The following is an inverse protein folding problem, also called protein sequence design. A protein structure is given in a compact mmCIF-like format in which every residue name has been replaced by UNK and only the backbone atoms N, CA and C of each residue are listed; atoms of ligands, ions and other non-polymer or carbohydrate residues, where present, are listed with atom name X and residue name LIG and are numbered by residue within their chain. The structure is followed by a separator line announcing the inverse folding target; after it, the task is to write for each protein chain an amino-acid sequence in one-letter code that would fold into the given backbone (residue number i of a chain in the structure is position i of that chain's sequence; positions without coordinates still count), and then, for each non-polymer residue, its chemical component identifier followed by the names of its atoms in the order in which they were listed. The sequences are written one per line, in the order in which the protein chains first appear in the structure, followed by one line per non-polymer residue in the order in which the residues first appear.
data_IF_461095805527
#
_entry.id   IF_461095805527
#
_cell.length_a   1.000
_cell.length_b   1.000
_cell.length_c   1.000
_cell.angle_alpha   90.00
_cell.angle_beta   90.00
_cell.angle_gamma   90.00
#
_symmetry.space_group_name_H-M   'P 1'
#
loop_
_entity.id
_entity.type
_entity.pdbx_description
1 polymer ?
#
# COMPACT_ATOMS: atom_id res chain seq x y z
N UNK A 1 -24.55 39.51 -75.58
CA UNK A 1 -23.87 39.85 -75.67
C UNK A 1 -22.30 39.32 -74.93
N UNK A 2 -21.85 38.45 -75.34
CA UNK A 2 -20.50 38.82 -76.33
C UNK A 2 -18.99 38.56 -75.29
N UNK A 3 -18.45 37.92 -75.88
CA UNK A 3 -17.81 37.06 -76.27
C UNK A 3 -16.60 36.05 -75.82
N UNK A 4 -16.54 34.72 -76.31
CA UNK A 4 -14.88 34.26 -76.75
C UNK A 4 -13.80 34.70 -76.24
N UNK A 5 -12.54 33.74 -76.39
CA UNK A 5 -10.95 34.36 -76.42
C UNK A 5 -10.73 32.48 -75.91
N UNK A 6 -10.79 31.33 -75.94
CA UNK A 6 -10.02 30.86 -76.76
C UNK A 6 -8.44 30.58 -75.94
N UNK A 7 -7.67 29.56 -75.20
CA UNK A 7 -6.93 28.35 -75.85
C UNK A 7 -5.71 28.82 -75.41
N UNK A 8 -4.88 27.89 -74.78
CA UNK A 8 -3.78 26.83 -75.34
C UNK A 8 -3.71 26.04 -74.26
N UNK A 9 -3.02 24.76 -75.35
CA UNK A 9 -2.12 23.90 -74.29
C UNK A 9 -0.92 23.84 -73.92
N UNK A 10 -0.71 23.43 -73.01
CA UNK A 10 0.55 23.20 -72.50
C UNK A 10 0.51 21.30 -71.97
N UNK A 11 1.09 20.67 -72.65
CA UNK A 11 1.57 19.42 -72.33
C UNK A 11 3.10 19.65 -70.85
N UNK A 12 2.39 19.01 -69.97
CA UNK A 12 3.53 18.89 -69.13
C UNK A 12 3.94 18.32 -67.93
N UNK A 13 4.87 16.66 -68.18
CA UNK A 13 4.74 15.87 -68.04
C UNK A 13 4.93 15.78 -66.11
N UNK A 14 4.56 14.17 -65.58
CA UNK A 14 4.69 13.89 -64.30
C UNK A 14 6.02 14.20 -63.71
N UNK A 15 5.52 14.48 -62.34
CA UNK A 15 6.97 13.78 -61.48
C UNK A 15 6.05 12.68 -60.69
N UNK A 16 5.97 11.77 -60.27
CA UNK A 16 5.35 11.10 -59.23
C UNK A 16 6.39 11.05 -58.29
N UNK A 17 5.55 11.96 -56.94
CA UNK A 17 6.64 11.85 -55.63
C UNK A 17 6.10 10.76 -54.78
N UNK A 18 6.99 9.52 -55.41
CA UNK A 18 7.13 8.64 -54.27
C UNK A 18 7.11 8.66 -52.82
N UNK A 19 6.24 8.58 -52.04
CA UNK A 19 6.36 8.88 -50.65
C UNK A 19 7.05 7.46 -50.47
N UNK A 20 8.05 7.42 -50.16
CA UNK A 20 9.07 6.65 -49.56
C UNK A 20 8.32 6.18 -48.08
N UNK A 21 8.03 5.19 -47.85
CA UNK A 21 7.87 4.49 -46.46
C UNK A 21 8.99 4.18 -46.38
N UNK A 22 10.03 4.99 -45.76
CA UNK A 22 11.45 4.85 -45.01
C UNK A 22 10.97 3.93 -43.46
N UNK A 23 11.22 2.98 -42.75
CA UNK A 23 11.35 2.48 -42.38
C UNK A 23 11.59 3.92 -40.89
N UNK A 24 10.64 4.09 -40.15
CA UNK A 24 10.57 4.54 -39.19
C UNK A 24 11.83 3.92 -38.48
N UNK A 25 12.73 4.34 -38.22
CA UNK A 25 13.80 4.28 -37.40
C UNK A 25 13.50 5.03 -36.54
N UNK A 26 13.03 3.98 -35.12
CA UNK A 26 12.56 4.52 -33.85
C UNK A 26 14.16 4.93 -33.09
N UNK A 27 14.33 6.08 -33.23
CA UNK A 27 15.44 6.34 -32.50
C UNK A 27 15.30 6.10 -30.99
N UNK A 28 15.91 4.96 -30.47
CA UNK A 28 15.91 5.09 -29.13
C UNK A 28 16.64 5.94 -28.17
N UNK A 29 16.14 7.14 -28.12
CA UNK A 29 16.48 8.23 -27.90
C UNK A 29 17.42 8.22 -26.60
N UNK A 30 18.59 7.84 -26.79
CA UNK A 30 20.37 7.45 -25.83
C UNK A 30 19.72 8.75 -24.76
N UNK A 31 19.66 8.41 -23.56
CA UNK A 31 19.29 9.26 -22.80
C UNK A 31 20.53 9.53 -22.41
N UNK A 32 21.65 10.93 -22.62
CA UNK A 32 22.77 11.17 -21.32
C UNK A 32 23.05 10.74 -20.32
N UNK A 33 24.36 10.21 -20.36
CA UNK A 33 24.82 9.20 -19.31
C UNK A 33 24.68 10.22 -17.91
N UNK A 34 24.79 11.40 -17.87
CA UNK A 34 24.44 12.06 -16.57
C UNK A 34 22.98 11.94 -15.97
N UNK A 35 21.95 12.08 -16.99
CA UNK A 35 20.50 11.76 -16.74
C UNK A 35 20.66 10.19 -15.96
N UNK A 36 21.02 9.10 -16.32
CA UNK A 36 21.28 7.80 -16.51
C UNK A 36 21.69 7.81 -15.15
N UNK A 37 22.42 8.86 -14.76
CA UNK A 37 23.54 8.33 -13.22
C UNK A 37 22.25 9.50 -12.05
N UNK A 38 21.88 10.32 -12.81
CA UNK A 38 20.77 11.35 -11.79
C UNK A 38 20.32 9.99 -11.37
N UNK A 39 19.58 9.48 -12.26
CA UNK A 39 18.19 8.94 -11.85
C UNK A 39 18.43 7.33 -10.90
N UNK A 40 19.83 6.90 -11.33
CA UNK A 40 20.06 6.03 -10.23
C UNK A 40 20.90 6.28 -9.02
N UNK A 41 21.05 7.48 -8.61
CA UNK A 41 21.12 8.19 -7.03
C UNK A 41 19.66 8.16 -7.00
N UNK A 42 18.71 8.80 -7.30
CA UNK A 42 17.11 8.94 -7.15
C UNK A 42 16.90 7.86 -6.36
N UNK A 43 17.45 6.13 -7.25
CA UNK A 43 16.97 5.16 -6.94
C UNK A 43 17.82 4.56 -5.61
N UNK A 44 18.73 4.85 -5.06
CA UNK A 44 19.54 4.28 -4.34
C UNK A 44 19.12 5.44 -3.20
N UNK A 45 18.54 6.72 -3.06
CA UNK A 45 18.17 7.38 -2.09
C UNK A 45 16.98 6.64 -1.21
N UNK A 46 15.74 6.37 -2.66
CA UNK A 46 14.84 5.49 -2.40
C UNK A 46 15.15 4.27 -1.92
N UNK A 47 16.02 3.72 -1.87
CA UNK A 47 16.19 2.56 -1.60
C UNK A 47 16.53 2.63 0.00
N UNK A 48 17.40 3.71 0.29
CA UNK A 48 17.74 4.08 1.65
C UNK A 48 16.50 4.25 2.41
N UNK A 49 15.62 4.85 2.02
CA UNK A 49 14.86 5.52 2.62
C UNK A 49 13.53 4.34 2.71
N UNK A 50 13.55 3.14 2.26
CA UNK A 50 12.82 1.88 1.94
C UNK A 50 13.12 1.18 2.81
N UNK A 51 14.60 1.10 3.16
CA UNK A 51 15.76 0.14 4.09
C UNK A 51 15.17 0.99 5.26
N UNK A 52 15.19 1.98 6.03
CA UNK A 52 14.95 2.84 6.87
C UNK A 52 13.73 2.84 7.97
N UNK A 53 12.08 2.54 6.74
CA UNK A 53 11.37 1.82 6.83
C UNK A 53 11.00 0.96 7.47
N UNK A 54 11.86 0.16 6.73
CA UNK A 54 11.62 -1.55 7.23
C UNK A 54 12.35 -1.89 8.46
N UNK A 55 13.73 -1.28 8.56
CA UNK A 55 14.19 -0.99 10.12
C UNK A 55 13.18 -0.15 11.18
N UNK A 56 12.79 0.47 10.52
CA UNK A 56 11.20 0.91 11.72
C UNK A 56 10.56 -0.13 12.10
N UNK A 57 10.28 -0.73 11.16
CA UNK A 57 8.88 -1.46 10.91
C UNK A 57 9.41 -2.65 12.18
N UNK A 58 10.27 -3.50 11.82
CA UNK A 58 10.50 -4.43 12.51
C UNK A 58 11.10 -4.09 13.93
N UNK A 59 11.89 -3.30 13.81
CA UNK A 59 12.90 -3.11 15.54
C UNK A 59 11.65 -1.70 16.34
N UNK A 60 10.43 -0.97 15.62
CA UNK A 60 10.11 -0.57 16.80
C UNK A 60 8.41 -0.74 16.63
N UNK A 61 7.69 -0.58 15.55
CA UNK A 61 6.53 -0.77 15.26
C UNK A 61 6.07 -2.29 16.05
N UNK A 62 6.51 -3.15 14.88
CA UNK A 62 6.16 -4.22 15.54
C UNK A 62 6.50 -4.94 16.84
N UNK A 63 7.37 -4.45 17.35
CA UNK A 63 7.40 -4.78 19.19
C UNK A 63 6.69 -3.89 20.09
N UNK A 64 6.31 -3.07 19.60
CA UNK A 64 5.62 -1.66 19.97
C UNK A 64 4.00 -2.35 20.25
N UNK A 65 3.63 -2.78 19.35
CA UNK A 65 1.81 -2.87 18.66
C UNK A 65 1.81 -4.64 19.70
N UNK A 66 2.93 -5.66 19.68
CA UNK A 66 2.87 -6.42 20.57
C UNK A 66 3.00 -6.32 21.65
N UNK A 67 3.49 -5.48 22.38
CA UNK A 67 3.73 -5.17 23.88
C UNK A 67 2.49 -4.72 24.55
N UNK A 68 2.09 -3.38 23.40
CA UNK A 68 0.62 -3.23 23.56
C UNK A 68 -0.71 -3.80 23.76
N UNK A 69 -0.78 -4.84 22.69
CA UNK A 69 -1.62 -5.78 22.32
C UNK A 69 -1.49 -6.69 23.30
N UNK A 70 -0.29 -7.62 24.02
CA UNK A 70 -0.36 -8.49 25.24
C UNK A 70 -0.71 -7.78 26.81
N UNK A 71 -0.47 -6.28 26.88
CA UNK A 71 -1.03 -5.66 27.79
C UNK A 71 -2.18 -5.14 28.28
N UNK A 72 -2.81 -4.78 26.81
CA UNK A 72 -4.42 -5.53 26.83
C UNK A 72 -5.01 -6.37 27.05
N UNK A 73 -4.67 -7.29 26.66
CA UNK A 73 -5.08 -8.63 27.11
C UNK A 73 -4.94 -9.86 28.20
N UNK A 74 -3.94 -8.91 28.66
CA UNK A 74 -3.89 -9.35 30.43
C UNK A 74 -4.11 -8.09 31.20
N UNK A 75 -4.65 -7.24 30.59
CA UNK A 75 -5.64 -6.49 31.68
C UNK A 75 -6.20 -6.79 32.55
N UNK A 76 -6.89 -6.19 34.05
CA UNK A 76 -7.20 -6.85 34.69
C UNK A 76 -8.50 -5.91 34.83
N UNK A 77 -9.68 -6.03 35.75
CA UNK A 77 -10.84 -5.24 35.80
C UNK A 77 -9.99 -4.17 36.65
N UNK A 78 -10.38 -2.56 36.84
CA UNK A 78 -9.83 -1.82 38.15
C UNK A 78 -10.35 -2.22 39.49
N UNK A 79 -9.77 -2.35 40.24
CA UNK A 79 -10.25 -1.85 41.80
C UNK A 79 -11.13 -0.67 42.16
N UNK A 80 -11.79 -0.89 42.71
CA UNK A 80 -12.78 0.06 42.76
C UNK A 80 -12.59 1.95 43.37
N UNK A 81 -11.27 1.75 44.00
CA UNK A 81 -10.52 2.76 43.78
C UNK A 81 -8.95 3.23 43.23
N UNK A 82 -8.64 2.47 41.99
CA UNK A 82 -7.63 2.50 41.23
C UNK A 82 -7.61 3.60 40.44
N UNK A 83 -6.76 4.77 40.80
CA UNK A 83 -6.28 5.49 39.15
C UNK A 83 -5.46 4.87 38.35
N UNK A 84 -5.41 3.66 38.32
CA UNK A 84 -4.11 2.73 37.66
C UNK A 84 -4.71 2.99 36.08
N UNK A 85 -3.43 3.27 35.41
CA UNK A 85 -3.58 3.59 33.49
C UNK A 85 -3.35 2.19 33.20
N UNK A 86 -3.58 0.93 34.05
CA UNK A 86 -3.04 -0.34 33.28
C UNK A 86 -4.55 -1.82 33.40
N UNK A 87 -5.53 -0.60 34.02
CA UNK A 87 -6.58 -2.18 34.00
C UNK A 87 -7.58 -1.29 33.22
N UNK A 88 -8.69 -2.40 32.75
CA UNK A 88 -9.75 -2.19 32.35
C UNK A 88 -10.98 -1.49 33.27
N UNK A 89 -11.00 -0.38 32.90
CA UNK A 89 -12.46 0.74 33.34
C UNK A 89 -13.93 0.46 32.81
N UNK A 90 -14.84 0.33 33.46
CA UNK A 90 -16.04 0.46 33.22
C UNK A 90 -17.03 2.09 33.36
N UNK A 91 -17.62 2.25 32.47
CA UNK A 91 -18.02 3.57 32.25
C UNK A 91 -19.64 3.16 31.80
N UNK A 92 -20.56 3.41 32.63
CA UNK A 92 -22.16 4.08 32.04
C UNK A 92 -22.05 5.22 31.08
N UNK A 93 -22.34 4.84 29.68
CA UNK A 93 -22.39 6.66 29.38
C UNK A 93 -23.91 6.16 28.42
N UNK A 94 -23.90 7.51 27.77
CA UNK A 94 -25.19 7.86 27.06
C UNK A 94 -24.71 8.19 25.96
N UNK A 95 -25.54 7.36 24.58
CA UNK A 95 -25.42 7.94 23.48
C UNK A 95 -26.35 9.35 23.39
N UNK A 96 -25.16 9.92 22.71
CA UNK A 96 -25.80 11.60 22.51
C UNK A 96 -26.33 11.45 20.84
N UNK A 97 -25.61 11.14 20.22
CA UNK A 97 -25.46 10.86 18.49
C UNK A 97 -24.96 9.93 17.72
N UNK A 98 -25.34 9.26 16.77
CA UNK A 98 -24.99 7.85 16.43
C UNK A 98 -24.86 8.35 14.67
N UNK A 99 -23.33 8.50 14.12
CA UNK A 99 -23.14 8.80 12.81
C UNK A 99 -22.21 7.80 12.26
N UNK A 100 -23.32 7.15 10.99
CA UNK A 100 -22.98 6.20 10.21
C UNK A 100 -23.15 7.11 8.57
N UNK A 101 -22.11 6.91 7.99
CA UNK A 101 -21.78 8.04 6.58
C UNK A 101 -21.24 7.11 5.66
N UNK A 102 -21.42 6.26 4.92
CA UNK A 102 -20.98 6.07 3.84
C UNK A 102 -20.76 7.08 2.38
N UNK A 103 -20.15 7.65 1.93
CA UNK A 103 -19.82 8.26 0.83
C UNK A 103 -18.66 8.11 -0.11
N UNK A 104 -18.89 7.62 -1.35
CA UNK A 104 -17.94 7.24 -1.60
C UNK A 104 -16.96 6.39 -1.83
N UNK A 105 -15.75 7.09 -1.32
CA UNK A 105 -14.33 6.63 -0.64
C UNK A 105 -14.07 6.08 0.52
N UNK A 106 -14.68 6.86 1.10
CA UNK A 106 -15.03 7.53 2.88
C UNK A 106 -16.32 7.15 3.86
N UNK A 107 -15.63 6.72 4.50
CA UNK A 107 -16.70 5.44 5.60
C UNK A 107 -16.33 6.59 6.96
N UNK A 108 -17.41 6.78 7.24
CA UNK A 108 -17.41 7.30 9.06
C UNK A 108 -18.66 6.82 9.88
N UNK A 109 -17.83 6.05 11.41
CA UNK A 109 -18.79 5.35 11.97
C UNK A 109 -18.21 5.76 13.68
N UNK A 110 -19.31 6.73 14.04
CA UNK A 110 -18.75 7.45 15.38
C UNK A 110 -20.02 7.45 15.92
N UNK A 111 -19.72 7.09 16.83
CA UNK A 111 -20.47 7.69 18.08
C UNK A 111 -20.47 8.98 18.96
N UNK A 112 -21.20 9.64 19.65
CA UNK A 112 -21.25 10.98 20.60
C UNK A 112 -21.66 10.18 22.10
N UNK A 113 -20.92 9.65 23.20
CA UNK A 113 -21.33 9.36 23.86
C UNK A 113 -21.09 10.70 25.31
N UNK A 114 -21.97 10.58 26.46
CA UNK A 114 -21.79 11.81 27.80
C UNK A 114 -22.39 10.75 28.52
N UNK A 115 -21.20 11.11 29.83
CA UNK A 115 -21.52 11.14 30.93
C UNK A 115 -22.00 12.03 32.10
N UNK A 116 -23.18 12.08 32.02
CA UNK A 116 -24.23 13.34 32.56
C UNK A 116 -23.82 14.61 31.75
N UNK A 117 -23.64 15.43 33.12
CA UNK A 117 -22.74 16.88 32.37
C UNK A 117 -21.42 16.98 32.25
N UNK A 118 -20.92 16.29 33.18
CA UNK A 118 -19.35 15.72 33.24
C UNK A 118 -17.88 15.46 32.33
N UNK A 119 -18.78 14.81 31.22
CA UNK A 119 -17.94 14.30 30.09
C UNK A 119 -18.55 13.86 28.81
N UNK A 120 -18.36 14.76 27.78
CA UNK A 120 -18.47 14.22 26.34
C UNK A 120 -17.57 13.77 25.07
N UNK A 121 -17.65 12.69 24.72
CA UNK A 121 -16.48 12.07 23.81
C UNK A 121 -17.37 11.60 22.28
N UNK A 122 -16.30 11.52 21.48
CA UNK A 122 -16.68 11.10 20.38
C UNK A 122 -15.71 9.85 20.13
N UNK A 123 -16.04 8.75 19.58
CA UNK A 123 -15.66 6.92 19.56
C UNK A 123 -15.95 6.45 18.22
N UNK A 124 -14.53 6.16 17.70
CA UNK A 124 -14.93 5.86 16.55
C UNK A 124 -14.70 4.14 16.55
N UNK A 125 -15.53 3.83 15.26
CA UNK A 125 -15.31 2.26 14.86
C UNK A 125 -14.93 2.22 13.50
N UNK A 126 -14.19 1.11 13.18
CA UNK A 126 -13.57 0.33 12.02
C UNK A 126 -15.15 -0.08 10.90
N UNK A 127 -16.07 -0.28 11.52
CA UNK A 127 -17.47 -0.57 10.60
C UNK A 127 -18.57 0.09 11.68
N UNK A 128 -20.05 -0.63 10.57
CA UNK A 128 -21.03 -0.11 11.31
C UNK A 128 -22.05 -0.74 12.64
N UNK A 129 -21.36 -2.35 12.24
CA UNK A 129 -21.74 -3.71 12.78
C UNK A 129 -20.84 -4.22 14.00
N UNK A 130 -21.94 -4.86 15.00
CA UNK A 130 -23.12 -5.45 14.94
C UNK A 130 -23.90 -4.19 16.05
N UNK A 131 -22.99 -3.38 17.21
CA UNK A 131 -23.86 -2.30 17.58
C UNK A 131 -23.65 -1.21 17.45
N UNK A 132 -23.22 -0.42 16.47
CA UNK A 132 -23.02 0.83 16.36
C UNK A 132 -24.50 1.37 15.49
N UNK A 133 -24.60 0.17 14.04
CA UNK A 133 -25.92 0.23 13.71
C UNK A 133 -27.58 0.04 14.20
N UNK A 134 -26.93 -0.51 15.79
CA UNK A 134 -28.67 -0.48 16.51
C UNK A 134 -28.95 0.89 17.55
N UNK A 135 -27.54 1.64 17.64
CA UNK A 135 -27.74 2.72 18.82
C UNK A 135 -28.21 3.67 18.54
N UNK A 136 -29.04 4.60 19.28
CA UNK A 136 -30.06 5.50 19.14
C UNK A 136 -29.68 6.54 20.29
N UNK A 137 -30.57 7.84 19.94
CA UNK A 137 -30.10 8.54 20.98
C UNK A 137 -30.61 8.38 21.93
N UNK A 138 -30.24 8.73 23.61
CA UNK A 138 -30.33 8.43 24.60
C UNK A 138 -30.37 6.91 25.19
N UNK A 139 -30.20 5.80 24.36
CA UNK A 139 -29.21 4.79 24.69
C UNK A 139 -28.22 4.65 26.04
N UNK A 140 -28.57 3.99 26.54
CA UNK A 140 -27.74 3.78 27.78
C UNK A 140 -26.66 2.44 27.39
N UNK A 141 -25.58 3.01 27.28
CA UNK A 141 -24.45 1.66 26.64
C UNK A 141 -22.85 1.51 28.11
N UNK A 142 -22.79 0.85 28.07
CA UNK A 142 -21.41 0.25 28.57
C UNK A 142 -20.08 0.82 28.31
N UNK A 143 -19.04 1.18 28.20
CA UNK A 143 -18.16 1.65 27.84
C UNK A 143 -17.22 0.91 28.37
N UNK A 144 -16.04 0.04 28.07
CA UNK A 144 -14.99 -0.80 28.56
C UNK A 144 -13.55 0.49 28.12
N UNK A 145 -12.72 0.75 29.18
CA UNK A 145 -11.69 1.87 28.68
C UNK A 145 -10.72 1.13 29.31
N UNK A 146 -9.73 1.30 28.64
CA UNK A 146 -8.25 0.97 28.73
C UNK A 146 -6.95 2.04 28.19
N UNK A 147 -6.21 2.74 29.52
CA UNK A 147 -5.64 3.81 29.00
C UNK A 147 -5.99 5.20 28.62
N UNK A 148 -7.14 5.36 29.28
CA UNK A 148 -8.06 6.46 29.03
C UNK A 148 -9.05 6.44 27.55
N UNK A 149 -8.38 5.60 27.12
CA UNK A 149 -8.87 5.13 25.55
C UNK A 149 -10.49 3.98 25.41
N UNK A 150 -11.75 4.59 25.11
CA UNK A 150 -12.69 3.15 25.13
C UNK A 150 -12.24 2.55 23.97
N UNK A 151 -11.84 1.04 24.44
CA UNK A 151 -11.88 0.17 23.56
C UNK A 151 -12.93 -1.02 23.23
N UNK A 152 -14.11 -0.93 23.91
CA UNK A 152 -15.17 -1.71 23.82
C UNK A 152 -16.23 -1.04 24.07
N UNK A 153 -17.67 -0.73 23.49
CA UNK A 153 -18.62 -0.38 24.00
C UNK A 153 -19.59 -2.10 23.75
N UNK A 154 -20.50 -1.96 24.67
CA UNK A 154 -21.57 -3.16 24.94
C UNK A 154 -23.04 -2.12 25.26
N UNK A 155 -24.21 -3.08 24.68
CA UNK A 155 -25.63 -3.00 25.22
C UNK A 155 -25.98 -4.36 24.90
N UNK A 156 -26.68 -4.57 25.66
CA UNK A 156 -28.06 -5.65 25.54
C UNK A 156 -27.11 -6.93 25.79
N UNK A 157 -26.24 -6.88 25.74
CA UNK A 157 -25.05 -8.55 25.50
C UNK A 157 -24.41 -8.54 24.84
N UNK A 158 -24.66 -7.47 23.27
CA UNK A 158 -23.44 -7.24 22.01
C UNK A 158 -22.92 -6.30 22.49
N UNK A 159 -21.57 -6.66 21.73
CA UNK A 159 -19.93 -5.78 22.51
C UNK A 159 -19.18 -5.56 20.55
N UNK A 160 -19.01 -4.55 20.94
CA UNK A 160 -18.22 -4.03 19.56
C UNK A 160 -17.14 -3.05 19.48
N UNK A 161 -15.76 -3.20 19.26
CA UNK A 161 -14.70 -3.18 19.61
C UNK A 161 -14.74 -1.70 18.94
N UNK A 162 -13.91 -0.70 19.37
CA UNK A 162 -13.35 0.42 18.82
C UNK A 162 -12.52 0.70 17.97
N UNK A 163 -12.33 1.54 17.53
CA UNK A 163 -10.77 1.85 16.00
C UNK A 163 -9.47 1.85 17.12
N UNK A 164 -9.98 2.22 18.18
CA UNK A 164 -8.72 2.19 19.39
C UNK A 164 -8.36 1.47 20.17
N UNK A 165 -9.33 0.13 20.02
CA UNK A 165 -8.80 -1.18 20.96
C UNK A 165 -7.39 -1.72 20.09
N UNK A 166 -6.64 -2.09 21.40
CA UNK A 166 -5.06 -2.66 20.47
C UNK A 166 -5.89 -4.28 19.51
N UNK A 167 -5.69 -4.41 18.30
CA UNK A 167 -5.59 -5.21 17.87
C UNK A 167 -4.65 -5.88 17.45
N UNK A 168 -4.42 -7.27 17.07
CA UNK A 168 -3.38 -7.67 16.60
C UNK A 168 -3.09 -8.25 15.07
N UNK A 169 -2.90 -7.33 14.58
CA UNK A 169 -2.40 -6.66 13.58
C UNK A 169 -0.49 -6.93 13.18
N UNK A 170 0.15 -7.92 13.92
CA UNK A 170 1.59 -8.29 13.60
C UNK A 170 1.74 -8.29 12.21
N UNK A 171 1.03 -9.51 12.01
CA UNK A 171 0.92 -10.04 10.57
C UNK A 171 1.11 -8.85 9.43
N UNK A 172 0.29 -7.95 9.66
CA UNK A 172 0.38 -6.51 8.68
C UNK A 172 1.37 -5.87 8.49
N UNK A 173 1.94 -5.61 9.64
CA UNK A 173 2.84 -4.78 10.11
C UNK A 173 4.20 -5.51 9.02
N UNK A 174 4.06 -7.04 10.00
CA UNK A 174 4.94 -7.78 8.84
C UNK A 174 5.03 -8.00 7.80
N UNK A 175 3.75 -7.99 7.01
CA UNK A 175 3.79 -7.68 5.10
C UNK A 175 4.37 -6.65 4.82
N UNK A 176 4.10 -5.20 5.82
CA UNK A 176 4.66 -3.53 5.44
C UNK A 176 5.98 -3.70 5.08
N UNK A 177 6.40 -4.22 6.28
CA UNK A 177 8.15 -3.95 6.95
C UNK A 177 8.71 -5.13 5.03
N UNK A 178 7.90 -6.21 5.15
CA UNK A 178 8.80 -7.22 3.88
C UNK A 178 8.62 -6.10 2.81
N UNK A 179 7.69 -5.75 2.28
CA UNK A 179 7.13 -4.76 1.32
C UNK A 179 8.10 -3.91 0.77
N UNK A 180 8.78 -2.78 2.45
CA UNK A 180 9.74 -1.85 2.66
C UNK A 180 11.08 -2.83 1.70
N UNK A 181 11.31 -3.92 2.86
CA UNK A 181 12.59 -4.46 2.56
C UNK A 181 12.29 -4.87 0.72
N UNK A 182 11.40 -5.06 0.14
CA UNK A 182 11.36 -5.76 -1.31
C UNK A 182 11.93 -4.43 -2.03
N UNK A 183 10.86 -3.12 -2.04
CA UNK A 183 11.40 -2.22 -2.65
C UNK A 183 12.52 -1.49 -2.16
N UNK A 184 13.48 -2.07 -1.44
CA UNK A 184 14.74 -1.41 -0.43
C UNK A 184 15.35 -1.77 -1.73
N UNK A 185 15.40 -3.18 -2.26
CA UNK A 185 16.51 -4.21 -2.90
C UNK A 185 15.67 -3.83 -4.57
N UNK A 186 14.57 -4.00 -4.70
CA UNK A 186 14.98 -3.46 -5.98
C UNK A 186 14.99 -1.94 -6.50
N UNK A 187 15.27 -1.02 -5.32
CA UNK A 187 15.35 0.15 -5.74
C UNK A 187 17.16 0.23 -6.09
N UNK A 188 17.27 -0.42 -5.10
CA UNK A 188 19.06 -0.42 -4.99
C UNK A 188 19.57 -1.42 -5.95
N UNK A 189 18.96 -2.19 -6.50
CA UNK A 189 19.62 -2.77 -8.01
C UNK A 189 19.58 -2.27 -8.91
N UNK A 190 18.50 -1.83 -9.23
CA UNK A 190 18.32 -0.67 -10.25
C UNK A 190 19.06 0.65 -10.28
N UNK A 191 19.21 0.99 -9.01
CA UNK A 191 20.15 2.30 -8.85
C UNK A 191 21.95 2.09 -9.18
N UNK A 192 21.95 0.93 -9.00
CA UNK A 192 23.30 0.49 -8.29
C UNK A 192 23.68 -0.17 -9.95
N UNK A 193 23.08 -0.81 -10.61
CA UNK A 193 23.38 -1.20 -12.15
C UNK A 193 23.22 0.09 -12.93
N UNK A 194 22.18 1.66 -12.86
CA UNK A 194 22.85 2.63 -13.22
C UNK A 194 23.72 3.14 -13.26
N UNK A 195 24.64 3.23 -12.21
CA UNK A 195 25.66 4.01 -11.87
C UNK A 195 27.22 3.34 -12.08
N UNK A 196 26.78 1.96 -12.05
CA UNK A 196 28.16 1.08 -12.45
C UNK A 196 28.02 1.00 -14.12
N UNK A 197 26.54 1.18 -14.61
CA UNK A 197 27.09 0.72 -16.43
C UNK A 197 25.56 1.34 -16.96
N UNK A 198 25.76 2.61 -16.94
CA UNK A 198 24.78 3.40 -17.20
C UNK A 198 24.33 3.77 -19.06
N UNK A 199 25.40 2.72 -19.61
CA UNK A 199 25.11 2.45 -21.11
C UNK A 199 24.72 1.23 -21.61
N UNK A 200 24.56 0.65 -20.28
CA UNK A 200 24.55 -1.06 -20.30
C UNK A 200 23.11 -1.33 -19.30
N UNK A 201 22.19 -0.27 -19.00
CA UNK A 201 21.39 -1.19 -17.69
C UNK A 201 20.46 -1.72 -17.86
N UNK A 202 19.83 -1.61 -19.30
CA UNK A 202 19.06 -3.15 -19.76
C UNK A 202 19.21 -4.59 -19.33
N UNK A 203 18.55 -5.34 -18.54
CA UNK A 203 17.15 -5.19 -18.62
C UNK A 203 16.70 -4.01 -17.29
N UNK A 204 17.03 -3.89 -16.47
CA UNK A 204 17.02 -3.12 -15.13
C UNK A 204 16.35 -1.42 -15.29
N UNK A 205 15.34 -1.57 -16.32
CA UNK A 205 14.38 -0.70 -16.72
C UNK A 205 12.94 -0.79 -15.75
N UNK A 206 12.25 0.41 -15.68
CA UNK A 206 10.83 0.48 -15.18
C UNK A 206 9.72 -0.63 -16.10
N UNK A 207 10.01 -0.69 -17.40
CA UNK A 207 9.13 -0.93 -18.33
C UNK A 207 9.88 -2.13 -18.69
N UNK A 208 9.95 -3.54 -19.15
CA UNK A 208 8.77 -4.22 -18.59
C UNK A 208 9.25 -5.14 -17.11
N UNK A 209 9.93 -5.16 -17.08
CA UNK A 209 10.77 -6.03 -15.84
C UNK A 209 10.44 -5.60 -14.54
N UNK A 210 11.17 -3.75 -14.20
CA UNK A 210 10.53 -3.21 -12.75
C UNK A 210 8.99 -3.22 -12.44
N UNK A 211 7.89 -2.96 -13.50
CA UNK A 211 6.94 -2.78 -12.94
C UNK A 211 6.27 -4.24 -13.21
N UNK A 212 6.62 -5.10 -13.29
CA UNK A 212 5.61 -6.27 -12.89
C UNK A 212 6.61 -6.68 -11.88
N UNK A 213 7.80 -6.80 -11.31
CA UNK A 213 8.29 -6.91 -10.07
C UNK A 213 7.61 -5.82 -8.82
N UNK A 214 6.92 -4.64 -9.41
CA UNK A 214 6.74 -4.12 -7.89
C UNK A 214 5.53 -4.68 -7.74
N UNK A 215 4.72 -4.83 -9.31
CA UNK A 215 3.26 -5.06 -8.50
C UNK A 215 3.35 -6.67 -8.04
N UNK A 216 3.95 -7.67 -8.59
CA UNK A 216 4.17 -8.75 -7.79
C UNK A 216 4.68 -8.81 -6.28
N UNK A 217 5.61 -7.96 -6.24
CA UNK A 217 5.73 -7.42 -4.90
C UNK A 217 5.06 -7.17 -3.73
N UNK A 218 3.45 -6.31 -4.54
CA UNK A 218 2.63 -5.74 -3.80
C UNK A 218 1.42 -6.93 -3.59
N UNK A 219 1.23 -7.79 -4.71
CA UNK A 219 0.98 -9.14 -5.07
C UNK A 219 0.47 -10.40 -3.72
N UNK A 220 2.08 -10.20 -4.00
CA UNK A 220 3.17 -11.54 -2.85
C UNK A 220 2.45 -10.91 -1.28
N UNK A 221 2.88 -9.36 -1.14
CA UNK A 221 3.16 -9.30 0.30
C UNK A 221 1.30 -9.03 0.60
N UNK A 222 0.38 -8.38 0.14
CA UNK A 222 -1.00 -8.77 0.08
C UNK A 222 -1.57 -10.35 0.22
N UNK A 223 -1.49 -10.63 -0.59
CA UNK A 223 -1.64 -12.53 -0.85
C UNK A 223 -1.26 -13.49 0.44
N UNK A 224 -0.07 -12.90 0.99
CA UNK A 224 0.43 -13.92 2.37
C UNK A 224 -0.07 -12.96 3.29
N UNK A 225 0.13 -11.61 3.32
CA UNK A 225 -0.43 -10.63 4.84
C UNK A 225 -1.66 -10.90 5.41
N UNK A 226 -2.45 -10.87 4.11
CA UNK A 226 -4.16 -10.85 4.51
C UNK A 226 -4.79 -12.13 4.75
N UNK A 227 -4.43 -13.28 4.30
CA UNK A 227 -4.41 -14.66 4.39
C UNK A 227 -3.98 -14.88 6.46
N UNK A 228 -2.77 -14.61 6.26
CA UNK A 228 -1.84 -14.73 7.32
C UNK A 228 -2.90 -13.75 9.20
N UNK A 229 -3.35 -12.90 8.73
CA UNK A 229 -4.12 -11.96 9.66
C UNK A 229 -5.58 -12.67 9.79
N UNK A 230 -6.25 -13.13 8.84
CA UNK A 230 -7.57 -13.96 8.87
C UNK A 230 -7.41 -15.06 9.58
N UNK A 231 -6.65 -16.09 9.34
CA UNK A 231 -6.28 -17.34 9.84
C UNK A 231 -5.34 -17.45 11.41
N UNK A 232 -4.89 -16.35 11.66
CA UNK A 232 -4.24 -16.03 12.89
C UNK A 232 -2.83 -16.86 12.88
N UNK A 233 -2.51 -16.89 11.67
CA UNK A 233 -1.35 -17.68 11.73
C UNK A 233 0.12 -16.74 12.51
N UNK A 234 1.03 -17.35 12.68
CA UNK A 234 2.21 -16.54 13.70
C UNK A 234 3.02 -15.82 12.11
N UNK A 235 3.09 -14.49 13.01
CA UNK A 235 3.94 -13.51 11.97
C UNK A 235 4.84 -13.70 11.30
N UNK A 236 6.06 -14.22 11.67
CA UNK A 236 6.77 -14.88 11.16
C UNK A 236 6.70 -15.67 9.80
N UNK A 237 5.57 -16.19 9.46
CA UNK A 237 5.20 -17.34 8.58
C UNK A 237 5.10 -16.55 7.11
N UNK A 238 4.63 -14.97 7.09
CA UNK A 238 5.17 -13.84 6.21
C UNK A 238 6.18 -13.55 5.78
N UNK A 239 7.32 -13.48 6.53
CA UNK A 239 8.34 -13.54 6.23
C UNK A 239 8.81 -14.62 5.25
N UNK A 240 8.65 -15.62 6.62
CA UNK A 240 9.03 -16.92 5.58
C UNK A 240 8.58 -17.65 4.25
N UNK A 241 7.37 -16.91 4.06
CA UNK A 241 6.55 -17.50 2.52
C UNK A 241 6.85 -16.12 1.76
N UNK A 242 6.88 -14.91 2.00
CA UNK A 242 7.48 -13.81 1.16
C UNK A 242 8.11 -13.74 0.77
N UNK A 243 9.28 -13.95 1.75
CA UNK A 243 10.62 -13.51 1.07
C UNK A 243 11.25 -14.74 -0.44
N UNK A 244 10.96 -15.90 -0.35
CA UNK A 244 11.21 -16.79 -1.14
C UNK A 244 10.54 -16.30 -2.49
N UNK A 245 9.16 -16.28 -2.31
CA UNK A 245 8.16 -16.31 -3.26
C UNK A 245 8.71 -14.64 -4.29
N UNK A 246 8.63 -13.84 -3.49
CA UNK A 246 9.49 -12.60 -3.99
C UNK A 246 11.01 -13.10 -4.96
N UNK A 247 11.54 -13.36 -4.07
CA UNK A 247 12.64 -14.39 -5.20
C UNK A 247 13.35 -14.90 -6.04
N UNK A 248 12.17 -15.96 -6.25
CA UNK A 248 11.24 -16.96 -7.14
C UNK A 248 10.52 -15.99 -8.48
N UNK A 249 9.71 -14.95 -7.64
CA UNK A 249 9.06 -14.03 -8.65
C UNK A 249 10.44 -13.41 -9.72
N UNK A 250 10.99 -12.67 -9.26
CA UNK A 250 12.70 -11.96 -9.49
C UNK A 250 13.36 -12.68 -10.60
N UNK A 251 13.49 -14.20 -10.41
CA UNK A 251 14.25 -15.23 -10.83
C UNK A 251 13.44 -14.93 -12.16
N UNK A 252 12.32 -15.89 -11.86
CA UNK A 252 11.31 -16.07 -13.07
C UNK A 252 10.89 -14.68 -14.19
N UNK A 253 10.91 -13.41 -13.54
CA UNK A 253 10.95 -12.44 -14.28
C UNK A 253 11.75 -12.32 -15.31
N UNK A 254 12.82 -12.14 -14.88
CA UNK A 254 14.13 -11.70 -15.03
C UNK A 254 14.08 -12.24 -16.89
N UNK A 255 14.24 -11.22 -17.80
CA UNK A 255 14.38 -11.32 -19.26
C UNK A 255 15.60 -12.30 -19.41
N UNK A 256 15.63 -13.41 -19.85
CA UNK A 256 16.82 -14.26 -20.68
C UNK A 256 16.97 -13.46 -21.79
N UNK A 257 18.40 -13.21 -22.33
CA UNK A 257 18.90 -13.30 -23.28
C UNK A 257 18.13 -13.74 -24.52
N UNK A 258 18.04 -13.31 -25.43
CA UNK A 258 17.28 -13.73 -26.82
C UNK A 258 18.62 -14.06 -27.33
N UNK A 259 19.13 -15.68 -27.39
CA UNK A 259 20.18 -16.03 -27.93
C UNK A 259 20.25 -15.64 -29.59
N UNK A 260 21.20 -15.12 -30.20
CA UNK A 260 21.54 -14.75 -31.34
C UNK A 260 20.85 -16.12 -32.21
N UNK A 261 19.67 -15.67 -32.82
CA UNK A 261 19.03 -16.87 -34.04
C UNK A 261 19.97 -17.52 -34.58
N UNK A 262 19.91 -18.93 -33.93
CA UNK A 262 21.04 -19.41 -35.48
C UNK A 262 20.77 -19.54 -36.75
N UNK A 263 21.39 -18.84 -37.50
CA UNK A 263 21.16 -18.07 -38.60
C UNK A 263 21.13 -19.24 -39.66
N UNK A 264 19.85 -20.07 -40.25
CA UNK A 264 19.33 -20.62 -41.07
C UNK A 264 20.29 -20.24 -42.43
N UNK A 265 21.40 -21.01 -42.66
CA UNK A 265 22.26 -20.71 -43.94
C UNK A 265 21.60 -21.97 -44.85
N UNK A 266 21.01 -21.18 -46.12
CA UNK A 266 21.36 -22.02 -46.97
C UNK A 266 21.12 -21.06 -48.15
#
# INVERSE_FOLDING_TARGET
MGAEGVGHDGTGEGYGSEHGWGPDKGGVRRQSPGRTRAGGMLLILVSLISAVLCYLAFSWWLPSDRERYRDYVAAEPCPARATATGCLSTWHLTVVKREIKNKGKTSTYKATLKDGDSWQGVVDFGDPGPLLEHLKPGDKVTATAWRRDIVVLSKDGVRQSTSEAPRDEIQMNAAMGILAAFFAAQAFAFGAVRLVSPRAYAPFTWDPYGRRLFFTGIAVCFGVGLPAVWTGIPWWTVPAVGLPAMACAAVLMYPRPVGPAAGGGR
#
